data_IF_168694917015
#
_entry.id   IF_168694917015
#
_cell.length_a   1.000
_cell.length_b   1.000
_cell.length_c   1.000
_cell.angle_alpha   90.00
_cell.angle_beta   90.00
_cell.angle_gamma   90.00
#
_symmetry.space_group_name_H-M   'P 1'
#
loop_
_entity.id
_entity.type
_entity.pdbx_description
1 polymer ?
#
# COMPACT_ATOMS: atom_id res chain seq x y z
N UNK A 1 -6.03 -1.18 0.82
CA UNK A 1 -5.54 -1.37 -0.88
C UNK A 1 -7.14 -1.50 -1.35
N UNK A 2 -8.14 -2.20 -0.42
CA UNK A 2 -9.55 -2.77 -0.81
C UNK A 2 -9.97 -1.52 -1.09
N UNK A 3 -10.17 0.02 -0.73
CA UNK A 3 -10.90 0.70 -1.30
C UNK A 3 -10.20 2.00 -1.95
N UNK A 4 -10.31 2.11 -2.98
CA UNK A 4 -9.42 3.72 -3.77
C UNK A 4 -9.64 5.09 -2.70
N UNK A 5 -8.29 5.32 -2.18
CA UNK A 5 -8.53 6.62 -1.37
C UNK A 5 -9.57 7.45 -2.26
N UNK A 6 -9.15 8.05 -3.12
CA UNK A 6 -9.55 8.96 -4.17
C UNK A 6 -11.21 8.87 -4.76
N UNK A 7 -11.80 7.33 -4.05
CA UNK A 7 -12.77 7.10 -4.92
C UNK A 7 -12.68 6.23 -5.92
N UNK A 8 -13.78 5.20 -6.36
CA UNK A 8 -14.04 5.00 -7.46
C UNK A 8 -15.00 5.90 -8.76
N UNK A 9 -14.27 6.23 -9.77
CA UNK A 9 -14.90 7.25 -11.17
C UNK A 9 -16.40 6.61 -11.39
N UNK A 10 -16.69 5.52 -11.25
CA UNK A 10 -18.14 4.94 -11.69
C UNK A 10 -19.29 5.39 -10.43
N UNK A 11 -18.75 5.19 -9.24
CA UNK A 11 -19.34 5.48 -8.28
C UNK A 11 -19.55 6.88 -8.05
N UNK A 12 -18.68 8.25 -7.66
CA UNK A 12 -18.67 9.26 -7.69
C UNK A 12 -20.05 9.73 -8.24
N UNK A 13 -20.34 9.81 -9.61
CA UNK A 13 -21.29 10.81 -9.26
C UNK A 13 -22.96 10.26 -9.47
N UNK A 14 -23.01 8.54 -8.70
CA UNK A 14 -24.10 8.57 -8.25
C UNK A 14 -24.10 8.91 -6.86
N UNK A 15 -23.40 9.38 -6.11
CA UNK A 15 -23.55 9.27 -4.73
C UNK A 15 -24.29 10.71 -4.00
N UNK A 16 -25.26 10.58 -3.12
CA UNK A 16 -26.18 11.42 -2.97
C UNK A 16 -25.73 12.48 -1.66
N UNK A 17 -26.75 13.74 -1.84
CA UNK A 17 -25.69 14.81 -0.65
C UNK A 17 -26.29 14.13 0.54
N UNK A 18 -27.54 13.07 1.11
CA UNK A 18 -27.65 12.36 2.13
C UNK A 18 -26.63 11.62 2.66
N UNK A 19 -26.16 10.46 1.59
CA UNK A 19 -24.70 9.71 1.99
C UNK A 19 -23.91 10.27 2.17
N UNK A 20 -23.41 11.15 1.80
CA UNK A 20 -22.10 12.36 1.98
C UNK A 20 -21.94 12.91 3.34
N UNK A 21 -23.48 13.50 3.82
CA UNK A 21 -23.40 13.92 4.98
C UNK A 21 -23.63 12.84 6.27
N UNK A 22 -23.78 12.06 5.80
CA UNK A 22 -24.31 10.87 6.76
C UNK A 22 -22.73 9.98 6.99
N UNK A 23 -21.97 10.04 5.87
CA UNK A 23 -20.79 9.41 6.11
C UNK A 23 -19.41 10.55 6.87
N UNK A 24 -19.64 12.04 6.55
CA UNK A 24 -19.58 13.01 7.52
C UNK A 24 -19.33 12.99 8.83
N UNK A 25 -20.77 12.58 9.33
CA UNK A 25 -21.25 13.09 10.97
C UNK A 25 -20.98 11.50 11.10
N UNK A 26 -20.77 10.49 10.87
CA UNK A 26 -19.79 9.55 11.47
C UNK A 26 -18.40 9.44 11.55
N UNK A 27 -17.82 9.63 10.31
CA UNK A 27 -16.60 9.49 10.82
C UNK A 27 -15.89 10.64 10.92
N UNK A 28 -16.61 12.01 10.62
CA UNK A 28 -15.53 12.95 11.36
C UNK A 28 -15.83 13.37 12.44
N UNK A 29 -16.30 12.89 13.45
CA UNK A 29 -16.94 13.03 14.54
C UNK A 29 -15.64 12.77 15.59
N UNK A 30 -15.52 13.41 17.01
CA UNK A 30 -14.66 13.95 17.86
C UNK A 30 -14.15 12.48 18.23
N UNK A 31 -15.41 11.91 18.39
CA UNK A 31 -14.71 10.26 18.88
C UNK A 31 -14.07 9.42 18.18
N UNK A 32 -14.00 9.81 16.93
CA UNK A 32 -13.10 9.35 15.95
C UNK A 32 -12.27 9.61 15.53
N UNK A 33 -11.57 10.80 16.40
CA UNK A 33 -10.56 11.76 16.10
C UNK A 33 -9.45 11.54 17.29
N UNK A 34 -7.98 11.82 16.65
CA UNK A 34 -6.84 11.61 17.69
C UNK A 34 -5.99 13.15 17.68
N UNK A 35 -6.05 13.61 18.92
CA UNK A 35 -6.19 15.02 18.71
C UNK A 35 -3.98 15.19 19.36
N UNK A 36 -3.21 15.68 18.42
CA UNK A 36 -1.94 15.82 19.07
C UNK A 36 -1.65 17.41 18.81
N UNK A 37 -0.38 17.53 19.80
CA UNK A 37 0.09 19.10 20.19
C UNK A 37 1.41 18.93 19.96
N UNK A 38 2.29 19.69 19.31
CA UNK A 38 3.47 19.62 19.76
C UNK A 38 4.29 20.96 19.77
N UNK A 39 4.74 21.65 21.38
CA UNK A 39 5.45 22.92 21.28
C UNK A 39 5.18 23.37 22.44
N UNK A 40 5.73 24.45 23.33
CA UNK A 40 6.18 24.80 24.31
C UNK A 40 4.75 25.29 25.81
N UNK A 41 3.35 25.72 24.65
CA UNK A 41 2.01 25.82 24.98
C UNK A 41 1.77 24.18 25.72
N UNK A 42 1.62 24.44 27.71
CA UNK A 42 1.48 23.61 28.29
C UNK A 42 0.08 23.16 27.55
N UNK A 43 -0.16 21.82 28.36
CA UNK A 43 -1.70 20.67 27.71
C UNK A 43 -2.20 20.70 28.43
N UNK A 44 -2.27 21.58 29.62
CA UNK A 44 -3.86 22.02 30.09
C UNK A 44 -4.30 23.27 29.17
N UNK A 45 -3.55 24.32 28.50
CA UNK A 45 -4.45 24.94 27.39
C UNK A 45 -4.69 24.49 26.47
N UNK A 46 -4.38 23.54 25.66
CA UNK A 46 -4.83 22.59 24.91
C UNK A 46 -6.22 22.12 25.38
N UNK A 47 -6.08 21.13 25.89
CA UNK A 47 -7.16 20.86 26.50
C UNK A 47 -8.71 21.90 26.61
N UNK A 48 -7.97 22.68 27.32
CA UNK A 48 -9.23 23.74 27.41
C UNK A 48 -9.32 24.33 26.14
N UNK A 49 -9.07 24.63 24.90
CA UNK A 49 -9.29 24.57 24.03
C UNK A 49 -9.95 23.80 22.88
N UNK A 50 -9.42 22.45 23.41
CA UNK A 50 -10.38 21.35 22.27
C UNK A 50 -11.47 21.33 23.00
N UNK A 51 -11.73 21.62 24.13
CA UNK A 51 -12.95 21.53 24.87
C UNK A 51 -14.55 22.49 24.34
N UNK A 52 -13.20 24.17 24.48
CA UNK A 52 -14.28 25.00 24.20
C UNK A 52 -14.68 25.23 23.34
N UNK A 53 -13.38 24.84 22.48
CA UNK A 53 -13.54 25.35 20.55
C UNK A 53 -14.40 23.91 19.77
N UNK A 54 -14.26 22.84 20.32
CA UNK A 54 -14.85 21.60 19.82
C UNK A 54 -15.39 20.57 20.45
N UNK A 55 -15.15 19.97 21.56
CA UNK A 55 -15.54 19.30 22.20
C UNK A 55 -17.32 18.90 22.83
N UNK A 56 -17.14 19.99 23.13
CA UNK A 56 -18.42 20.85 24.24
C UNK A 56 -19.56 21.07 23.22
N UNK A 57 -19.44 20.50 21.95
CA UNK A 57 -20.49 21.08 20.96
C UNK A 57 -21.06 19.07 20.55
N UNK A 58 -20.67 18.44 21.20
CA UNK A 58 -20.72 16.97 20.36
C UNK A 58 -21.00 15.93 22.32
N UNK A 59 -21.79 15.45 21.51
CA UNK A 59 -21.85 13.99 22.50
C UNK A 59 -20.93 12.90 22.29
N UNK A 60 -20.50 12.07 23.13
CA UNK A 60 -19.48 10.92 22.94
C UNK A 60 -20.04 10.02 22.02
N UNK A 61 -20.04 9.61 20.88
CA UNK A 61 -20.41 8.09 20.29
C UNK A 61 -19.90 7.01 20.61
N UNK A 62 -19.89 5.67 20.57
CA UNK A 62 -20.28 4.33 21.12
C UNK A 62 -19.63 3.68 19.68
N UNK A 63 -19.18 4.68 18.71
CA UNK A 63 -19.09 3.78 17.40
C UNK A 63 -17.54 3.87 17.19
N UNK A 64 -17.03 2.47 16.66
CA UNK A 64 -15.74 2.28 16.56
C UNK A 64 -15.77 1.78 14.81
N UNK A 65 -15.19 3.22 14.20
CA UNK A 65 -14.84 3.00 13.07
C UNK A 65 -13.34 2.34 12.99
N UNK A 66 -12.93 1.18 12.98
CA UNK A 66 -12.11 0.63 12.70
C UNK A 66 -11.82 -0.03 11.17
N UNK A 67 -10.09 0.13 10.48
CA UNK A 67 -10.14 -0.62 9.66
C UNK A 67 -9.46 -1.65 9.72
N UNK A 68 -10.09 -3.16 9.61
CA UNK A 68 -9.81 -4.63 9.87
C UNK A 68 -8.75 -5.02 8.99
N UNK A 69 -7.92 -5.99 9.11
CA UNK A 69 -6.72 -6.72 8.77
C UNK A 69 -7.35 -7.04 7.43
N UNK A 70 -6.38 -7.51 6.26
CA UNK A 70 -6.69 -7.70 4.79
C UNK A 70 -7.56 -8.66 5.13
N UNK A 71 -7.98 -9.49 3.71
CA UNK A 71 -8.12 -11.02 3.93
C UNK A 71 -6.45 -11.89 3.58
N UNK A 72 -6.05 -13.14 4.06
CA UNK A 72 -5.46 -13.78 3.50
C UNK A 72 -5.80 -15.08 2.83
N UNK A 73 -5.15 -14.78 2.03
CA UNK A 73 -5.48 -15.75 0.55
C UNK A 73 -5.06 -17.39 0.99
N UNK A 74 -5.52 -18.75 1.19
CA UNK A 74 -4.91 -19.57 1.06
C UNK A 74 -3.98 -20.15 -0.06
N UNK A 75 -3.87 -19.68 -1.15
CA UNK A 75 -2.45 -19.85 -2.32
C UNK A 75 -2.68 -18.39 -2.70
N UNK A 76 -1.38 -18.27 -3.71
CA UNK A 76 -1.26 -17.04 -4.37
C UNK A 76 -2.60 -16.71 -5.34
N UNK A 77 -3.13 -15.67 -5.85
CA UNK A 77 -3.99 -15.67 -6.71
C UNK A 77 -3.31 -14.57 -7.68
N UNK A 78 -3.71 -14.82 -9.28
CA UNK A 78 -3.61 -14.02 -10.33
C UNK A 78 -4.60 -13.70 -10.82
N UNK A 79 -4.32 -12.36 -10.68
CA UNK A 79 -5.32 -10.88 -11.68
C UNK A 79 -4.65 -10.23 -12.67
N UNK A 80 -5.83 -10.23 -13.78
CA UNK A 80 -5.51 -9.80 -14.76
C UNK A 80 -6.61 -8.73 -15.17
N UNK A 81 -6.18 -7.26 -15.35
CA UNK A 81 -6.76 -5.97 -15.47
C UNK A 81 -6.28 -5.32 -16.81
N UNK A 82 -7.31 -4.20 -17.21
CA UNK A 82 -6.75 -3.62 -18.56
C UNK A 82 -6.72 -2.31 -18.40
N UNK A 83 -5.83 -1.68 -18.97
CA UNK A 83 -5.70 -0.34 -18.34
C UNK A 83 -5.80 0.83 -19.49
N UNK A 84 -6.18 1.73 -19.75
CA UNK A 84 -6.28 2.91 -20.45
C UNK A 84 -4.35 2.92 -21.19
N UNK A 85 -4.34 2.76 -22.70
CA UNK A 85 -3.04 2.97 -23.06
C UNK A 85 -3.52 3.91 -24.41
N UNK A 86 -2.94 5.07 -24.71
CA UNK A 86 -2.62 5.29 -26.00
C UNK A 86 -2.37 5.11 -27.17
N UNK A 87 -1.92 4.28 -27.25
CA UNK A 87 -0.71 2.86 -28.09
C UNK A 87 -1.07 1.94 -27.96
N UNK A 88 -1.23 1.06 -29.28
CA UNK A 88 -1.87 -0.18 -29.18
C UNK A 88 -0.54 -1.12 -29.25
N UNK A 89 0.41 -1.05 -28.42
CA UNK A 89 1.85 -1.80 -28.27
C UNK A 89 1.54 -2.69 -27.53
N UNK A 90 1.53 -3.91 -27.94
CA UNK A 90 1.42 -5.33 -26.72
C UNK A 90 2.29 -5.51 -25.96
N UNK A 91 3.29 -4.61 -25.97
CA UNK A 91 4.49 -5.14 -24.88
C UNK A 91 4.36 -3.69 -23.50
N UNK A 92 3.40 -3.83 -23.69
CA UNK A 92 3.08 -2.54 -22.73
C UNK A 92 2.36 -3.04 -21.25
N UNK A 93 2.51 -4.50 -21.00
CA UNK A 93 2.12 -4.78 -19.72
C UNK A 93 2.51 -4.40 -18.16
N UNK A 94 2.67 -4.14 -17.28
CA UNK A 94 3.02 -4.34 -16.20
C UNK A 94 2.90 -5.99 -15.69
N UNK A 95 4.14 -6.55 -15.64
CA UNK A 95 4.21 -8.21 -14.12
C UNK A 95 4.48 -7.79 -13.36
N UNK A 96 3.81 -7.74 -12.15
CA UNK A 96 4.39 -7.53 -10.93
C UNK A 96 3.91 -8.71 -9.81
N UNK A 97 4.29 -9.03 -8.74
CA UNK A 97 4.08 -9.77 -7.92
C UNK A 97 4.14 -9.11 -6.17
N UNK A 98 2.99 -9.64 -5.82
CA UNK A 98 3.06 -8.58 -4.41
C UNK A 98 2.50 -9.66 -3.38
N UNK A 99 3.35 -9.00 -2.08
CA UNK A 99 3.36 -9.84 -0.64
C UNK A 99 2.91 -8.96 0.05
N UNK A 100 1.60 -9.53 0.91
CA UNK A 100 1.01 -8.90 1.85
C UNK A 100 1.46 -9.51 3.13
N UNK A 101 2.57 -8.37 3.77
CA UNK A 101 3.46 -8.56 4.94
C UNK A 101 2.90 -8.98 6.22
N UNK A 102 3.33 -7.63 7.50
CA UNK A 102 3.15 -8.31 8.65
C UNK A 102 2.37 -6.23 8.76
N UNK A 103 1.74 -6.24 9.53
CA UNK A 103 1.35 -4.72 10.32
C UNK A 103 2.54 -3.62 10.66
N UNK A 104 1.93 -2.46 9.99
CA UNK A 104 2.86 -1.19 10.01
C UNK A 104 2.94 -0.91 11.21
N UNK A 105 2.07 -0.97 12.37
CA UNK A 105 2.23 -0.68 13.63
C UNK A 105 3.79 -1.74 14.46
N UNK A 106 3.71 -3.16 13.85
CA UNK A 106 4.71 -3.26 14.30
C UNK A 106 6.22 -3.14 13.87
N UNK A 107 7.08 -2.31 14.78
CA UNK A 107 7.98 -0.84 14.39
C UNK A 107 9.51 -2.26 14.55
N UNK A 108 9.17 -3.78 15.22
CA UNK A 108 10.45 -4.29 14.91
C UNK A 108 10.00 -5.12 13.37
N UNK A 109 8.82 -5.91 13.38
CA UNK A 109 8.99 -6.25 11.70
C UNK A 109 8.89 -5.33 10.57
N UNK A 110 8.40 -3.72 10.94
CA UNK A 110 8.39 -2.88 9.83
C UNK A 110 9.89 -2.56 9.81
N UNK A 111 10.63 -2.53 10.53
CA UNK A 111 12.42 -2.29 10.60
C UNK A 111 13.03 -3.72 9.62
N UNK A 112 12.46 -4.91 9.82
CA UNK A 112 12.84 -6.06 9.26
C UNK A 112 13.11 -5.65 7.77
N UNK A 113 11.60 -5.44 7.33
CA UNK A 113 10.90 -5.46 5.93
C UNK A 113 11.89 -4.36 5.32
N UNK A 114 11.98 -2.85 5.86
CA UNK A 114 13.17 -1.98 5.38
C UNK A 114 14.05 -2.16 4.65
N UNK A 115 14.79 -2.62 5.81
CA UNK A 115 16.23 -3.61 5.68
C UNK A 115 15.71 -4.26 5.03
N UNK A 116 14.99 -5.32 4.30
CA UNK A 116 15.16 -6.61 3.34
C UNK A 116 14.92 -5.89 1.99
N UNK A 117 14.11 -5.34 1.79
CA UNK A 117 13.59 -4.53 0.66
C UNK A 117 14.78 -3.31 0.06
N UNK A 118 15.74 -3.03 1.18
CA UNK A 118 17.04 -2.27 0.73
C UNK A 118 18.26 -3.10 0.39
N UNK A 119 18.13 -4.44 0.95
CA UNK A 119 18.98 -5.39 0.38
C UNK A 119 18.68 -5.78 -0.77
N UNK A 120 17.66 -5.93 -1.15
CA UNK A 120 17.03 -6.59 -2.54
C UNK A 120 17.22 -5.53 -3.55
N UNK A 121 16.40 -4.17 -3.25
CA UNK A 121 16.44 -3.13 -4.40
C UNK A 121 16.95 -2.08 -4.28
N UNK A 122 17.56 -1.59 -3.45
CA UNK A 122 18.42 -0.28 -3.05
C UNK A 122 19.36 0.27 -3.89
N UNK A 123 19.84 -0.36 -4.72
CA UNK A 123 20.81 -0.04 -6.05
C UNK A 123 20.90 -1.70 -6.91
N UNK A 124 22.13 -0.99 -8.04
CA UNK A 124 22.35 -1.56 -9.28
C UNK A 124 23.00 -3.23 -8.80
N UNK A 125 23.90 -3.36 -7.60
CA UNK A 125 24.37 -4.59 -7.15
C UNK A 125 23.38 -5.25 -6.30
N UNK A 126 22.15 -4.70 -6.00
CA UNK A 126 21.37 -5.26 -5.14
C UNK A 126 20.47 -6.59 -5.66
N UNK A 127 19.91 -7.86 -5.48
CA UNK A 127 20.24 -8.54 -6.58
C UNK A 127 18.96 -8.94 -6.89
N UNK A 128 17.76 -8.38 -6.43
CA UNK A 128 16.57 -8.10 -7.39
C UNK A 128 16.24 -7.41 -8.22
N UNK A 129 17.12 -5.80 -8.00
CA UNK A 129 17.01 -5.07 -8.64
C UNK A 129 17.87 -5.63 -10.21
N UNK A 130 19.54 -6.04 -9.49
CA UNK A 130 19.91 -6.42 -10.62
C UNK A 130 19.28 -7.47 -11.79
N UNK A 131 18.52 -8.51 -11.25
CA UNK A 131 18.16 -9.47 -12.18
C UNK A 131 16.75 -9.28 -12.79
N UNK A 132 16.16 -8.46 -12.34
CA UNK A 132 15.35 -7.31 -13.22
C UNK A 132 15.91 -6.49 -14.28
N UNK A 133 16.24 -5.16 -13.96
CA UNK A 133 17.26 -4.30 -14.77
C UNK A 133 18.34 -4.96 -16.19
N UNK A 134 18.47 -6.41 -15.79
CA UNK A 134 19.12 -6.91 -16.65
C UNK A 134 18.38 -8.18 -17.27
N UNK A 135 17.05 -8.25 -17.11
CA UNK A 135 16.34 -8.82 -18.17
C UNK A 135 15.75 -8.80 -19.43
N UNK A 136 15.61 -9.36 -20.23
CA UNK A 136 14.77 -8.83 -21.76
C UNK A 136 13.50 -9.44 -21.79
N UNK A 137 12.60 -9.52 -20.36
CA UNK A 137 11.09 -9.86 -20.10
C UNK A 137 10.64 -8.69 -20.24
N UNK A 138 11.72 -7.63 -20.14
CA UNK A 138 10.25 -6.38 -19.86
C UNK A 138 11.38 -4.96 -19.88
N UNK A 139 11.00 -3.63 -20.38
CA UNK A 139 11.85 -2.40 -20.28
C UNK A 139 12.63 -2.30 -19.66
N UNK A 140 12.31 -2.14 -18.36
CA UNK A 140 13.05 -1.86 -16.95
C UNK A 140 11.68 -2.63 -15.79
N UNK A 141 12.23 -2.29 -14.46
CA UNK A 141 11.48 -2.51 -13.22
C UNK A 141 10.30 -1.74 -13.00
N UNK A 142 9.43 -2.16 -12.65
CA UNK A 142 8.28 -1.53 -12.80
C UNK A 142 8.36 -0.12 -11.19
N UNK A 143 7.95 0.83 -11.71
CA UNK A 143 8.23 1.91 -10.81
C UNK A 143 7.51 1.85 -9.24
N UNK A 144 6.39 0.67 -9.36
CA UNK A 144 5.36 0.49 -7.96
C UNK A 144 6.46 -1.01 -6.79
N UNK A 145 7.73 -1.42 -7.95
CA UNK A 145 8.53 -2.55 -6.61
C UNK A 145 9.56 -1.49 -5.97
N UNK A 146 9.41 -2.13 -4.55
CA UNK A 146 9.83 -2.17 -2.88
C UNK A 146 8.60 -1.97 -2.17
N UNK A 147 8.94 -1.74 -0.84
CA UNK A 147 7.97 -1.50 -0.12
C UNK A 147 7.22 -0.81 -0.10
N UNK A 148 5.98 -1.01 0.29
CA UNK A 148 4.70 -0.24 0.41
C UNK A 148 4.26 -0.21 2.58
N UNK A 149 4.80 0.66 2.94
CA UNK A 149 4.68 0.71 4.55
C UNK A 149 3.84 1.81 5.33
N UNK A 150 2.85 2.60 4.03
CA UNK A 150 2.23 3.80 4.53
C UNK A 150 0.93 3.57 4.80
N UNK A 151 0.57 2.46 4.76
CA UNK A 151 -0.92 1.82 5.17
C UNK A 151 -0.86 0.73 6.12
N UNK A 152 -2.12 0.63 7.13
CA UNK A 152 -2.03 -0.54 7.64
C UNK A 152 -1.07 -1.56 7.55
N UNK A 153 -1.32 -2.43 7.04
CA UNK A 153 -0.69 -3.72 6.47
C UNK A 153 0.32 -3.11 5.86
N UNK A 154 1.46 -3.61 5.78
CA UNK A 154 3.18 -3.21 4.90
C UNK A 154 2.87 -4.34 3.43
N UNK A 155 3.08 -3.86 2.37
CA UNK A 155 3.05 -4.70 1.04
C UNK A 155 4.35 -4.75 0.47
N UNK A 156 5.46 -5.40 -0.10
CA UNK A 156 6.59 -5.88 -1.26
C UNK A 156 5.89 -5.89 -1.99
N UNK A 157 6.74 -5.70 -3.31
CA UNK A 157 6.25 -5.54 -4.93
C UNK A 157 7.71 -5.56 -4.83
N UNK A 158 7.24 -6.76 -6.77
CA UNK A 158 8.44 -6.88 -7.63
C UNK A 158 8.16 -7.07 -8.71
N UNK A 159 8.75 -7.39 -9.87
CA UNK A 159 8.11 -7.16 -10.86
C UNK A 159 8.91 -6.43 -12.30
N UNK A 160 8.41 -6.45 -13.47
CA UNK A 160 8.64 -5.53 -14.43
C UNK A 160 7.52 -5.04 -15.35
N UNK A 161 8.07 -3.67 -15.99
CA UNK A 161 7.27 -2.79 -16.93
C UNK A 161 7.64 -3.57 -18.29
N UNK A 162 6.49 -2.81 -19.22
CA UNK A 162 7.15 -2.99 -20.66
C UNK A 162 7.12 -4.07 -21.32
N UNK A 163 6.36 -5.17 -20.97
CA UNK A 163 6.63 -6.94 -20.94
C UNK A 163 5.52 -6.88 -21.97
N UNK A 164 5.55 -7.78 -22.70
CA UNK A 164 4.91 -9.02 -23.94
C UNK A 164 3.72 -9.63 -22.50
N UNK A 165 2.61 -9.75 -22.93
CA UNK A 165 1.35 -10.65 -22.23
C UNK A 165 1.99 -12.10 -21.80
N UNK A 166 2.66 -12.52 -23.02
CA UNK A 166 3.07 -14.04 -23.00
C UNK A 166 3.80 -14.17 -22.07
N UNK A 167 4.73 -13.31 -21.79
CA UNK A 167 6.33 -13.55 -20.73
C UNK A 167 5.86 -13.52 -19.50
N UNK A 168 4.18 -13.17 -18.73
CA UNK A 168 3.88 -13.00 -17.51
C UNK A 168 4.55 -13.87 -16.98
N UNK A 169 4.23 -15.24 -16.70
CA UNK A 169 5.18 -16.63 -15.99
C UNK A 169 6.23 -16.75 -15.91
N UNK A 170 7.05 -16.51 -17.10
CA UNK A 170 8.72 -15.79 -17.29
C UNK A 170 8.99 -15.24 -16.16
N UNK A 171 8.37 -13.60 -16.31
CA UNK A 171 8.49 -12.31 -14.62
C UNK A 171 8.30 -13.07 -13.88
N UNK A 172 7.17 -13.53 -13.56
CA UNK A 172 7.16 -14.66 -12.17
C UNK A 172 8.31 -15.39 -11.70
N UNK A 173 8.69 -16.26 -12.15
CA UNK A 173 9.63 -17.38 -12.53
C UNK A 173 11.04 -16.61 -11.88
N UNK A 174 11.55 -15.52 -12.87
CA UNK A 174 12.55 -15.38 -12.59
C UNK A 174 12.54 -14.00 -10.94
N UNK A 175 11.37 -13.81 -10.41
CA UNK A 175 11.10 -12.96 -9.32
C UNK A 175 11.49 -14.27 -8.11
N UNK A 176 10.56 -14.77 -8.39
CA UNK A 176 10.80 -16.52 -7.74
C UNK A 176 12.06 -17.14 -7.45
N UNK A 177 12.78 -17.25 -8.35
CA UNK A 177 13.75 -17.71 -8.64
C UNK A 177 14.59 -17.20 -7.67
N UNK A 178 15.19 -16.12 -8.08
CA UNK A 178 15.66 -14.92 -7.48
C UNK A 178 15.79 -15.01 -6.09
N UNK A 179 14.50 -14.88 -5.56
CA UNK A 179 14.32 -15.02 -4.27
C UNK A 179 14.82 -16.37 -3.37
N UNK A 180 14.61 -17.43 -3.93
CA UNK A 180 14.97 -18.47 -3.59
C UNK A 180 16.50 -18.79 -3.39
N UNK A 181 17.00 -18.75 -4.58
CA UNK A 181 18.34 -18.53 -4.82
C UNK A 181 19.19 -17.81 -3.73
N UNK A 182 18.39 -16.65 -3.14
CA UNK A 182 19.17 -15.79 -1.85
C UNK A 182 18.75 -16.74 -0.41
N UNK A 183 18.01 -17.79 -0.28
CA UNK A 183 18.08 -18.00 0.81
C UNK A 183 18.51 -19.56 0.28
N UNK A 184 19.13 -19.96 -0.83
CA UNK A 184 20.10 -21.48 -0.34
C UNK A 184 21.24 -20.88 -0.49
N UNK A 185 21.93 -19.72 -0.57
CA UNK A 185 23.19 -19.46 -0.23
C UNK A 185 23.25 -18.69 0.75
N UNK A 186 24.19 -19.81 1.61
CA UNK A 186 24.33 -19.83 3.01
C UNK A 186 25.21 -18.12 3.23
N UNK A 187 24.94 -17.56 3.76
CA UNK A 187 25.48 -16.39 4.42
C UNK A 187 27.09 -16.73 5.37
#
# INVERSE_FOLDING_TARGET
YHYNSGGEPDHIPNLTYEELISFYESHYHPSNAVFMTYGDIPACEHHQAFEELALSRFERLDTNIGVGDEIRYPAPIKVEEAYASDDDNPDKCHVVIGWLLGKSTNLTELFRYQLLSSVLLDNSGSPLLKALETSELGSAPSGICGLEDSNREVSFIAGLEGCAFSVRDKVEALVLNTLQSLTDQSL
#
